data_IF_941789423478
#
_entry.id   IF_941789423478
#
_cell.length_a   1.000
_cell.length_b   1.000
_cell.length_c   1.000
_cell.angle_alpha   90.00
_cell.angle_beta   90.00
_cell.angle_gamma   90.00
#
_symmetry.space_group_name_H-M   'P 1'
#
loop_
_entity.id
_entity.type
_entity.pdbx_description
1 polymer ?
#
# COMPACT_ATOMS: atom_id res chain seq x y z
N UNK A 1 10.35 -1.26 -17.45
CA UNK A 1 10.27 0.23 -17.24
C UNK A 1 10.74 1.16 -18.78
N UNK A 2 9.71 1.64 -19.59
CA UNK A 2 9.84 1.93 -20.86
C UNK A 2 9.98 3.69 -21.48
N UNK A 3 10.47 4.58 -20.44
CA UNK A 3 10.51 6.20 -20.44
C UNK A 3 11.60 6.24 -20.03
N UNK A 4 11.76 7.57 -20.62
CA UNK A 4 13.50 8.42 -20.30
C UNK A 4 13.04 9.67 -19.32
N UNK A 5 13.97 9.40 -18.49
CA UNK A 5 13.38 10.95 -17.29
C UNK A 5 13.02 12.28 -17.87
N UNK A 6 12.90 12.04 -19.03
CA UNK A 6 12.82 13.80 -20.11
C UNK A 6 11.14 13.95 -20.08
N UNK A 7 10.71 12.30 -20.93
CA UNK A 7 9.90 12.32 -20.76
C UNK A 7 8.67 11.88 -20.00
N UNK A 8 9.37 11.55 -18.73
CA UNK A 8 8.15 11.78 -17.18
C UNK A 8 8.27 12.95 -16.53
N UNK A 9 9.13 13.71 -16.67
CA UNK A 9 8.77 15.19 -16.38
C UNK A 9 8.31 15.94 -17.10
N UNK A 10 8.14 15.71 -18.68
CA UNK A 10 7.02 16.25 -19.43
C UNK A 10 5.88 15.55 -19.10
N UNK A 11 5.47 14.71 -19.17
CA UNK A 11 4.22 14.27 -18.81
C UNK A 11 3.38 14.29 -17.36
N UNK A 12 4.19 15.34 -16.01
CA UNK A 12 3.43 15.46 -14.99
C UNK A 12 3.75 17.03 -15.07
N UNK A 13 4.30 17.48 -16.21
CA UNK A 13 4.20 18.56 -16.22
C UNK A 13 5.60 19.50 -15.61
N UNK A 14 6.84 19.14 -15.49
CA UNK A 14 7.75 19.49 -14.46
C UNK A 14 8.99 20.02 -15.24
N UNK A 15 9.67 20.20 -14.50
CA UNK A 15 11.21 20.47 -15.56
C UNK A 15 12.26 18.87 -15.10
N UNK A 16 13.07 18.80 -16.46
CA UNK A 16 13.96 17.55 -15.74
C UNK A 16 14.88 17.41 -14.38
N UNK A 17 14.88 19.00 -14.11
CA UNK A 17 15.80 18.93 -12.73
C UNK A 17 14.99 19.41 -11.82
N UNK A 18 13.67 19.31 -12.11
CA UNK A 18 12.65 19.56 -10.90
C UNK A 18 12.20 18.20 -10.23
N UNK A 19 12.24 17.36 -11.36
CA UNK A 19 11.83 15.69 -10.84
C UNK A 19 13.23 15.32 -10.46
N UNK A 20 14.45 15.62 -10.87
CA UNK A 20 15.68 15.31 -10.26
C UNK A 20 15.58 15.36 -8.72
N UNK A 21 15.31 16.90 -8.49
CA UNK A 21 15.26 17.03 -7.06
C UNK A 21 13.96 16.32 -6.25
N UNK A 22 13.10 15.62 -6.92
CA UNK A 22 11.59 14.83 -6.00
C UNK A 22 12.65 13.99 -5.95
N UNK A 23 13.37 13.37 -6.89
CA UNK A 23 13.56 11.84 -6.70
C UNK A 23 14.99 11.68 -5.41
N UNK A 24 15.51 12.72 -5.28
CA UNK A 24 16.75 12.95 -4.76
C UNK A 24 16.65 13.61 -3.36
N UNK A 25 15.41 13.45 -2.74
CA UNK A 25 14.52 13.86 -1.77
C UNK A 25 15.28 15.54 -1.45
N UNK A 26 15.26 16.52 -2.29
CA UNK A 26 16.41 17.73 -2.61
C UNK A 26 15.10 18.81 -2.34
N UNK A 27 13.59 18.26 -2.51
CA UNK A 27 12.74 18.84 -2.76
C UNK A 27 11.64 18.04 -2.26
N UNK A 28 11.05 18.04 -1.04
CA UNK A 28 10.11 17.29 -0.23
C UNK A 28 8.42 18.21 -0.28
N UNK A 29 8.57 19.51 -0.27
CA UNK A 29 7.36 20.38 -0.17
C UNK A 29 6.48 19.76 -1.65
N UNK A 30 6.18 18.79 -2.37
CA UNK A 30 6.02 18.60 -3.54
C UNK A 30 4.55 19.10 -3.34
N UNK A 31 3.94 19.89 -4.93
CA UNK A 31 2.52 19.93 -4.47
C UNK A 31 1.72 19.02 -4.85
N UNK A 32 0.66 18.71 -4.02
CA UNK A 32 -0.23 17.13 -4.62
C UNK A 32 -0.62 17.16 -5.99
N UNK A 33 -1.11 18.03 -6.64
CA UNK A 33 -1.26 18.02 -7.75
C UNK A 33 -0.25 17.06 -8.80
N UNK A 34 0.89 17.49 -8.56
CA UNK A 34 2.29 16.44 -8.90
C UNK A 34 2.62 14.96 -8.49
N UNK A 35 2.06 14.71 -7.17
CA UNK A 35 2.14 13.71 -6.43
C UNK A 35 0.93 12.76 -7.18
N UNK A 36 -0.21 13.53 -6.85
CA UNK A 36 -1.46 12.92 -7.95
C UNK A 36 -0.87 12.25 -8.99
N UNK A 37 -0.36 13.01 -10.31
CA UNK A 37 -0.04 13.07 -11.42
C UNK A 37 0.89 11.70 -11.63
N UNK A 38 2.33 11.82 -10.15
CA UNK A 38 3.39 10.47 -10.45
C UNK A 38 2.39 9.36 -10.18
N UNK A 39 1.36 9.25 -9.26
CA UNK A 39 0.73 8.43 -9.12
C UNK A 39 0.55 7.41 -9.86
N UNK A 40 -0.61 8.30 -11.25
CA UNK A 40 -1.18 8.08 -12.09
C UNK A 40 -0.16 7.42 -12.88
N UNK A 41 1.04 7.93 -13.43
CA UNK A 41 1.85 7.66 -14.46
C UNK A 41 2.70 6.23 -13.75
N UNK A 42 3.33 6.30 -12.71
CA UNK A 42 3.38 5.11 -12.40
C UNK A 42 2.46 3.73 -11.68
N UNK A 43 1.44 3.53 -12.18
CA UNK A 43 -0.23 3.49 -11.70
C UNK A 43 0.01 2.70 -10.08
N UNK A 44 0.52 3.88 -9.46
CA UNK A 44 0.62 3.79 -7.75
C UNK A 44 -0.16 4.56 -6.90
N UNK A 45 -0.17 4.93 -5.60
CA UNK A 45 -1.23 5.81 -5.07
C UNK A 45 -0.45 6.88 -4.88
N UNK A 46 -1.12 8.39 -4.23
CA UNK A 46 -0.02 9.46 -3.42
C UNK A 46 0.46 8.82 -2.27
N UNK A 47 -0.26 7.96 -1.12
CA UNK A 47 0.34 7.42 -0.32
C UNK A 47 1.44 6.80 -0.53
N UNK A 48 1.54 6.22 -1.46
CA UNK A 48 3.00 5.36 -1.45
C UNK A 48 4.24 5.99 -2.00
N UNK A 49 3.79 6.84 -2.88
CA UNK A 49 4.97 7.70 -3.56
C UNK A 49 5.23 8.85 -2.54
N UNK A 50 4.66 8.74 -1.45
CA UNK A 50 4.76 9.74 -0.21
C UNK A 50 5.78 8.98 0.82
N UNK A 51 5.49 7.60 0.49
CA UNK A 51 6.09 6.57 1.89
C UNK A 51 4.91 6.81 2.97
N UNK A 52 3.87 7.67 2.81
CA UNK A 52 2.76 7.87 4.19
C UNK A 52 2.03 5.91 4.06
N UNK A 53 1.99 5.54 3.38
CA UNK A 53 1.22 3.85 3.32
C UNK A 53 2.42 3.24 4.18
N UNK A 54 3.70 3.44 4.02
CA UNK A 54 4.87 3.28 4.94
C UNK A 54 4.45 3.55 6.00
N UNK A 55 3.92 4.93 6.45
CA UNK A 55 3.10 5.21 8.24
C UNK A 55 2.21 3.96 8.65
N UNK A 56 2.05 3.17 8.17
CA UNK A 56 1.04 2.32 8.78
C UNK A 56 1.73 0.57 8.82
N UNK A 57 2.87 0.63 7.72
CA UNK A 57 3.56 -0.46 7.95
C UNK A 57 5.08 -0.45 8.08
N UNK A 58 5.37 0.92 8.34
CA UNK A 58 6.72 1.68 9.21
C UNK A 58 6.37 2.37 10.25
N UNK A 59 5.35 1.48 11.29
CA UNK A 59 6.00 0.63 12.97
C UNK A 59 7.04 0.20 12.08
N UNK A 60 8.17 0.73 12.41
CA UNK A 60 9.23 0.96 13.23
C UNK A 60 9.36 -0.83 13.59
N UNK A 61 10.31 -1.07 12.80
CA UNK A 61 11.56 -2.17 13.81
C UNK A 61 11.92 -0.94 14.69
N UNK A 62 10.94 -1.01 16.14
CA UNK A 62 11.96 0.14 17.15
C UNK A 62 10.55 -0.47 17.99
N UNK A 63 10.50 -1.76 18.90
CA UNK A 63 10.53 -1.96 20.15
C UNK A 63 9.38 -0.95 20.46
N UNK A 64 8.21 -0.77 20.22
CA UNK A 64 7.23 -0.33 21.21
C UNK A 64 6.09 -1.00 20.82
N UNK A 65 6.14 -2.69 21.45
CA UNK A 65 4.55 -3.19 21.89
C UNK A 65 5.27 -4.33 22.41
N UNK A 66 4.23 -4.70 23.92
CA UNK A 66 4.80 -5.58 24.62
C UNK A 66 5.13 -6.88 24.04
N UNK A 67 5.36 -8.19 24.25
CA UNK A 67 5.56 -9.32 23.31
C UNK A 67 4.26 -9.70 23.54
N UNK A 68 3.18 -9.92 23.93
CA UNK A 68 1.92 -10.26 23.81
C UNK A 68 1.54 -9.73 22.17
N UNK A 69 1.39 -8.41 22.01
CA UNK A 69 0.05 -7.91 21.32
C UNK A 69 1.88 -7.87 19.49
N UNK A 70 2.53 -8.30 19.84
CA UNK A 70 3.39 -8.91 18.26
C UNK A 70 3.36 -9.89 18.03
N UNK A 71 2.91 -11.25 19.40
CA UNK A 71 2.49 -12.47 18.88
C UNK A 71 1.02 -12.61 18.15
N UNK A 72 0.46 -11.71 18.68
CA UNK A 72 -1.35 -11.92 17.96
C UNK A 72 -1.41 -11.38 16.89
N UNK A 73 -0.73 -10.28 16.62
CA UNK A 73 -0.37 -9.31 14.87
C UNK A 73 0.80 -10.69 13.67
N UNK A 74 1.48 -11.43 14.55
CA UNK A 74 2.41 -12.43 13.70
C UNK A 74 1.44 -13.14 13.48
N UNK A 75 0.41 -13.51 14.20
CA UNK A 75 -0.29 -15.17 14.13
C UNK A 75 -1.44 -14.82 13.09
N UNK A 76 -2.02 -13.40 13.47
CA UNK A 76 -3.09 -12.83 12.36
C UNK A 76 -2.57 -12.61 11.06
N UNK A 77 -0.91 -12.67 10.68
CA UNK A 77 -0.88 -12.39 9.32
C UNK A 77 -0.45 -13.48 8.96
N UNK A 78 0.00 -14.37 9.43
CA UNK A 78 0.59 -15.99 9.37
C UNK A 78 -0.90 -16.72 8.65
N UNK A 79 -2.20 -16.65 9.35
CA UNK A 79 -3.55 -17.03 8.87
C UNK A 79 -4.49 -16.36 7.60
N UNK A 80 -3.63 -14.81 7.43
CA UNK A 80 -4.03 -14.13 6.34
C UNK A 80 -3.32 -14.78 5.11
N UNK A 81 -1.92 -15.24 5.30
CA UNK A 81 -1.46 -15.35 4.21
C UNK A 81 -1.90 -16.89 3.95
N UNK A 82 -2.04 -17.92 4.51
CA UNK A 82 -2.66 -19.56 4.45
C UNK A 82 -3.85 -19.17 3.99
N UNK A 83 -4.52 -18.33 4.17
CA UNK A 83 -5.84 -17.98 3.59
C UNK A 83 -5.60 -17.30 1.88
N UNK A 84 -4.71 -16.53 1.77
CA UNK A 84 -4.56 -15.88 0.58
C UNK A 84 -3.67 -17.06 -0.29
N UNK A 85 -3.03 -17.94 0.16
CA UNK A 85 -2.26 -18.67 -0.70
C UNK A 85 -3.41 -20.08 -0.80
N UNK A 86 -4.29 -20.50 -0.08
CA UNK A 86 -5.24 -20.94 -0.79
C UNK A 86 -6.41 -20.34 -1.70
N UNK A 87 -6.71 -19.51 -1.55
CA UNK A 87 -7.39 -18.46 -2.27
C UNK A 87 -6.79 -18.37 -4.13
N UNK A 88 -5.46 -18.80 -4.17
CA UNK A 88 -4.70 -18.82 -5.27
C UNK A 88 -4.80 -19.63 -6.46
N UNK A 89 -5.53 -20.58 -6.20
CA UNK A 89 -5.63 -22.19 -6.76
C UNK A 89 -7.61 -21.87 -6.84
N UNK A 90 -7.96 -20.91 -6.35
CA UNK A 90 -9.38 -21.08 -6.07
C UNK A 90 -10.15 -20.58 -7.11
N UNK A 91 -11.48 -21.27 -7.48
CA UNK A 91 -12.71 -20.48 -8.67
C UNK A 91 -13.09 -19.37 -8.24
N UNK A 92 -12.89 -18.17 -8.86
CA UNK A 92 -13.84 -16.89 -8.60
C UNK A 92 -14.99 -17.34 -7.40
N UNK A 93 -15.85 -18.11 -7.93
CA UNK A 93 -16.75 -18.29 -7.04
C UNK A 93 -16.73 -18.98 -5.53
N UNK A 94 -15.85 -19.63 -5.25
CA UNK A 94 -15.94 -19.91 -4.06
C UNK A 94 -15.11 -18.91 -2.99
N UNK A 95 -13.88 -18.18 -3.89
CA UNK A 95 -13.63 -16.84 -3.36
C UNK A 95 -14.43 -15.73 -2.86
N UNK A 96 -15.76 -15.66 -3.63
CA UNK A 96 -16.70 -14.35 -3.31
C UNK A 96 -17.72 -15.37 -2.10
N UNK A 97 -17.86 -16.41 -2.36
CA UNK A 97 -18.49 -17.04 -1.28
C UNK A 97 -18.22 -17.25 0.29
N UNK A 98 -16.65 -17.34 0.10
CA UNK A 98 -15.84 -16.63 1.50
C UNK A 98 -15.89 -15.28 2.11
N UNK A 99 -15.57 -14.92 1.10
CA UNK A 99 -15.80 -13.09 1.27
C UNK A 99 -17.11 -12.83 1.90
N UNK A 100 -18.06 -13.27 1.42
CA UNK A 100 -19.04 -12.97 2.13
C UNK A 100 -19.51 -13.95 3.45
N UNK A 101 -18.82 -15.34 3.72
CA UNK A 101 -18.97 -15.41 5.18
C UNK A 101 -18.45 -15.02 6.18
N UNK A 102 -17.06 -14.79 5.88
CA UNK A 102 -16.23 -13.55 6.54
C UNK A 102 -17.66 -12.11 6.97
N UNK A 103 -17.90 -11.52 5.74
CA UNK A 103 -18.69 -10.13 6.01
C UNK A 103 -19.90 -10.45 7.17
N UNK A 104 -20.72 -12.26 6.65
CA UNK A 104 -21.92 -12.42 7.80
C UNK A 104 -21.06 -12.56 9.38
N UNK A 105 -19.81 -13.24 9.36
CA UNK A 105 -19.23 -13.56 10.88
C UNK A 105 -19.19 -12.51 11.46
N UNK A 106 -18.43 -11.30 10.83
CA UNK A 106 -18.04 -9.88 10.79
C UNK A 106 -19.50 -9.20 11.85
N UNK A 107 -20.72 -9.33 10.99
CA UNK A 107 -21.94 -8.57 11.42
C UNK A 107 -22.47 -9.12 12.77
N UNK A 108 -22.28 -11.09 12.78
CA UNK A 108 -22.74 -11.16 14.04
C UNK A 108 -21.77 -11.15 15.25
N UNK A 109 -20.92 -11.12 14.94
CA UNK A 109 -20.07 -10.27 16.38
C UNK A 109 -19.59 -8.91 17.15
N UNK A 110 -20.86 -8.09 16.07
CA UNK A 110 -21.33 -6.88 16.57
C UNK A 110 -22.42 -7.06 17.87
N UNK A 111 -23.12 -7.67 17.89
CA UNK A 111 -24.18 -8.05 18.77
C UNK A 111 -24.26 -8.65 20.29
N UNK A 112 -22.92 -8.88 20.49
CA UNK A 112 -22.51 -9.40 21.75
C UNK A 112 -21.60 -8.73 22.66
#
# INVERSE_FOLDING_TARGET
MGFSQVEFADRIGVSKQTLYKYENDIVTNIPSDKIEMIAIECHSSPTYIMGWDDVQTSGQQSSYYDDETAKAHQEMYDDLHALMDAAKDARPEYIKSAIQLLKTLKETNVDG
#
